data_IF_551075581876
#
_entry.id   IF_551075581876
#
_cell.length_a   1.000
_cell.length_b   1.000
_cell.length_c   1.000
_cell.angle_alpha   90.00
_cell.angle_beta   90.00
_cell.angle_gamma   90.00
#
_symmetry.space_group_name_H-M   'P 1'
#
loop_
_entity.id
_entity.type
_entity.pdbx_description
1 polymer ?
#
# COMPACT_ATOMS: atom_id res chain seq x y z
N UNK A 1 -21.02 4.95 -7.06
CA UNK A 1 -20.02 5.68 -6.55
C UNK A 1 -18.78 5.29 -6.01
N UNK A 2 -17.85 5.08 -6.46
CA UNK A 2 -16.71 4.45 -5.96
C UNK A 2 -16.21 5.37 -4.22
N UNK A 3 -15.83 5.30 -3.39
CA UNK A 3 -15.14 6.07 -1.99
C UNK A 3 -14.18 6.09 -2.85
N UNK A 4 -13.33 7.72 -2.67
CA UNK A 4 -12.30 8.12 -3.00
C UNK A 4 -10.99 7.15 -2.17
N UNK A 5 -11.27 6.55 -1.02
CA UNK A 5 -10.37 5.58 -0.68
C UNK A 5 -10.05 4.60 -1.49
N UNK A 6 -11.22 4.23 -2.12
CA UNK A 6 -11.45 2.49 -3.15
C UNK A 6 -10.38 2.96 -4.20
N UNK A 7 -10.98 4.26 -4.93
CA UNK A 7 -10.21 4.47 -6.04
C UNK A 7 -8.50 5.13 -5.54
N UNK A 8 -8.24 5.23 -4.69
CA UNK A 8 -7.17 5.33 -3.76
C UNK A 8 -5.79 4.17 -3.74
N UNK A 9 -6.38 2.88 -3.07
CA UNK A 9 -6.39 1.53 -3.11
C UNK A 9 -5.90 0.55 -4.46
N UNK A 10 -7.14 1.39 -4.95
CA UNK A 10 -6.85 0.67 -6.65
C UNK A 10 -5.72 0.73 -7.46
N UNK A 11 -5.28 1.99 -7.24
CA UNK A 11 -4.40 3.21 -7.90
C UNK A 11 -2.56 2.36 -6.97
N UNK A 12 -2.58 2.56 -5.82
CA UNK A 12 -1.61 1.79 -5.55
C UNK A 12 -1.57 0.42 -5.70
N UNK A 13 -2.54 -0.34 -5.49
CA UNK A 13 -2.68 -1.92 -5.90
C UNK A 13 -2.33 -1.96 -7.56
N UNK A 14 -2.37 -0.97 -8.34
CA UNK A 14 -1.75 -1.34 -9.81
C UNK A 14 -0.17 -1.06 -9.96
N UNK A 15 -0.06 0.07 -9.47
CA UNK A 15 1.60 0.12 -8.88
C UNK A 15 2.06 -0.67 -8.33
N UNK A 16 1.92 -1.48 -6.80
CA UNK A 16 2.19 -2.55 -6.51
C UNK A 16 2.35 -3.70 -7.63
N UNK A 17 1.51 -4.04 -8.14
CA UNK A 17 1.29 -4.98 -9.20
C UNK A 17 2.40 -5.21 -10.53
N UNK A 18 2.77 -3.63 -10.73
CA UNK A 18 3.58 -3.16 -11.85
C UNK A 18 5.39 -3.83 -11.20
N UNK A 19 5.17 -4.32 -10.23
CA UNK A 19 6.22 -4.09 -9.65
C UNK A 19 6.89 -5.84 -9.70
N UNK A 20 6.09 -6.58 -9.93
CA UNK A 20 5.98 -8.00 -10.44
C UNK A 20 6.91 -9.05 -9.34
N UNK A 21 6.62 -8.34 -7.89
CA UNK A 21 6.31 -8.71 -6.53
C UNK A 21 5.34 -9.44 -5.89
N UNK A 22 5.03 -10.71 -5.88
CA UNK A 22 3.60 -11.16 -5.38
C UNK A 22 3.60 -11.28 -3.65
N UNK A 23 4.82 -11.08 -2.95
CA UNK A 23 4.90 -11.31 -1.73
C UNK A 23 4.16 -9.53 -1.73
N UNK A 24 4.97 -8.21 -2.30
CA UNK A 24 4.47 -7.30 -1.44
C UNK A 24 3.40 -7.04 -2.29
N UNK A 25 2.81 -7.48 -3.63
CA UNK A 25 1.35 -7.02 -3.96
C UNK A 25 0.35 -7.39 -2.54
N UNK A 26 0.25 -8.88 -2.05
CA UNK A 26 -0.16 -9.76 -0.48
C UNK A 26 -0.22 -8.69 0.30
N UNK A 27 1.09 -8.02 0.54
CA UNK A 27 1.18 -7.21 1.72
C UNK A 27 0.43 -5.75 1.82
N UNK A 28 0.53 -5.58 -0.06
CA UNK A 28 -0.26 -4.16 0.44
C UNK A 28 -2.17 -4.72 0.42
N UNK A 29 -2.73 -5.73 -0.63
CA UNK A 29 -3.64 -6.21 -0.67
C UNK A 29 -4.31 -6.54 1.30
N UNK A 30 -3.23 -6.64 1.85
CA UNK A 30 -3.59 -7.14 3.65
C UNK A 30 -3.38 -5.68 4.23
N UNK A 31 -3.56 -4.62 3.55
CA UNK A 31 -4.11 -3.56 4.30
C UNK A 31 -5.21 -2.97 4.64
N UNK A 32 -5.16 -2.62 5.60
CA UNK A 32 -7.17 -2.84 5.91
C UNK A 32 -7.80 -1.48 5.41
N UNK A 33 -9.05 -1.37 5.62
CA UNK A 33 -9.82 -0.22 5.02
C UNK A 33 -9.33 0.78 5.86
N UNK A 34 -9.47 0.87 6.93
CA UNK A 34 -9.18 1.84 8.11
C UNK A 34 -7.67 2.72 7.93
N UNK A 35 -6.72 1.71 7.45
CA UNK A 35 -5.49 2.35 7.25
C UNK A 35 -5.17 2.54 6.11
N UNK A 36 -6.41 2.79 5.14
CA UNK A 36 -6.50 3.48 3.81
C UNK A 36 -7.14 4.61 3.93
N UNK A 37 -8.12 4.60 4.72
CA UNK A 37 -8.83 5.74 5.26
C UNK A 37 -7.80 6.94 5.78
N UNK A 38 -7.33 6.39 6.89
CA UNK A 38 -6.09 6.99 7.10
C UNK A 38 -4.97 8.23 6.68
N UNK A 39 -4.21 7.27 5.60
CA UNK A 39 -3.96 7.24 4.75
C UNK A 39 -4.24 8.38 3.77
N UNK A 40 -5.47 8.32 3.21
CA UNK A 40 -5.97 9.32 2.25
C UNK A 40 -7.07 10.71 2.55
N UNK A 41 -7.05 10.51 4.56
CA UNK A 41 -7.68 11.46 4.86
C UNK A 41 -6.54 12.32 5.51
N UNK A 42 -5.77 11.76 6.41
CA UNK A 42 -4.60 12.61 7.84
C UNK A 42 -3.58 12.96 6.78
N UNK A 43 -2.62 12.09 6.15
CA UNK A 43 -1.24 12.11 5.42
C UNK A 43 -1.51 12.75 3.96
N UNK A 44 -2.49 12.63 3.25
CA UNK A 44 -2.69 13.69 1.86
C UNK A 44 -1.12 12.67 1.37
N UNK A 45 -1.24 11.80 0.94
CA UNK A 45 0.10 11.00 0.11
C UNK A 45 -1.04 11.34 -1.19
N UNK A 46 0.21 10.68 -2.12
CA UNK A 46 0.28 10.70 -3.47
C UNK A 46 -0.57 9.21 -3.35
N UNK A 47 -1.01 8.43 -4.52
CA UNK A 47 -0.75 6.85 -4.36
C UNK A 47 0.80 6.30 -4.65
N UNK A 48 1.57 6.80 -5.38
CA UNK A 48 2.85 6.59 -5.63
C UNK A 48 3.88 6.94 -4.37
N UNK A 49 3.87 7.85 -3.67
CA UNK A 49 4.37 8.31 -2.33
C UNK A 49 3.64 7.45 -1.05
N UNK A 50 2.12 6.64 -1.39
CA UNK A 50 1.70 5.43 -0.36
C UNK A 50 2.65 4.33 -0.74
N UNK A 51 2.43 3.96 -2.35
CA UNK A 51 3.43 2.28 -2.14
C UNK A 51 4.66 2.79 -2.25
N UNK A 52 5.69 4.06 -2.31
CA UNK A 52 6.97 3.67 -1.74
C UNK A 52 7.01 3.25 -0.12
N UNK A 53 6.18 3.95 0.33
CA UNK A 53 6.05 4.15 2.40
C UNK A 53 5.63 2.48 2.38
N UNK A 54 4.64 1.76 1.75
CA UNK A 54 4.45 0.49 1.55
C UNK A 54 5.76 -0.82 1.96
N UNK A 55 6.61 -0.10 0.07
CA UNK A 55 7.69 -0.81 0.20
C UNK A 55 8.32 -0.73 1.17
N UNK A 56 8.43 0.55 1.33
CA UNK A 56 9.87 0.59 2.73
C UNK A 56 9.43 -0.50 3.83
N UNK A 57 7.86 -0.25 4.44
CA UNK A 57 7.38 -1.23 5.76
C UNK A 57 7.95 -2.39 4.92
N UNK A 58 6.85 -3.29 4.24
CA UNK A 58 7.58 -4.29 3.81
C UNK A 58 8.70 -4.96 3.83
N UNK A 59 9.86 -4.23 3.33
CA UNK A 59 11.62 -4.71 3.27
C UNK A 59 11.88 -4.85 4.72
N UNK A 60 11.71 -4.45 5.20
CA UNK A 60 11.98 -3.85 6.86
C UNK A 60 11.13 -4.85 7.39
N UNK A 61 10.12 -5.26 7.43
CA UNK A 61 9.39 -6.30 8.12
C UNK A 61 9.72 -7.97 7.74
N UNK A 62 10.44 -8.65 6.14
CA UNK A 62 10.73 -8.88 5.69
C UNK A 62 11.88 -8.81 6.30
N UNK A 63 12.80 -7.67 6.39
CA UNK A 63 14.29 -8.32 7.49
C UNK A 63 14.18 -8.44 8.56
N UNK A 64 13.02 -8.15 9.51
CA UNK A 64 12.85 -8.47 10.84
C UNK A 64 12.32 -9.55 11.29
N UNK A 65 11.14 -10.00 9.83
CA UNK A 65 11.10 -11.94 10.54
C UNK A 65 11.82 -13.07 9.53
N UNK A 66 13.18 -12.77 8.48
CA UNK A 66 13.69 -13.74 8.30
C UNK A 66 15.20 -13.43 8.89
N UNK A 67 15.42 -12.60 9.89
CA UNK A 67 16.55 -12.35 10.68
C UNK A 67 16.53 -13.46 11.99
#
# INVERSE_FOLDING_TARGET
MHSRTQDFKARVLQLAKGRMDPEFVAYVEGVTDRMWEHVVHHEGLSPEEAEGRLRSFFEEDRRFFRG
#
